data_IF_784210852358
#
_entry.id   IF_784210852358
#
_cell.length_a   1.000
_cell.length_b   1.000
_cell.length_c   1.000
_cell.angle_alpha   90.00
_cell.angle_beta   90.00
_cell.angle_gamma   90.00
#
_symmetry.space_group_name_H-M   'P 1'
#
loop_
_entity.id
_entity.type
_entity.pdbx_description
1 polymer ?
#
# COMPACT_ATOMS: atom_id res chain seq x y z
N UNK A 1 -17.83 22.46 1.06
CA UNK A 1 -18.15 22.98 -0.36
C UNK A 1 -16.29 23.70 -0.56
N UNK A 2 -15.52 23.96 0.30
CA UNK A 2 -14.19 24.26 -0.24
C UNK A 2 -13.18 22.85 -0.65
N UNK A 3 -13.51 21.95 0.70
CA UNK A 3 -13.46 20.79 0.41
C UNK A 3 -13.52 19.86 -1.10
N UNK A 4 -15.05 19.92 -1.19
CA UNK A 4 -15.57 19.57 -2.56
C UNK A 4 -14.84 19.88 -3.73
N UNK A 5 -14.85 21.08 -3.91
CA UNK A 5 -13.63 21.93 -4.36
C UNK A 5 -12.78 21.79 -4.63
N UNK A 6 -11.42 21.25 -3.70
CA UNK A 6 -10.08 20.82 -3.62
C UNK A 6 -10.32 19.64 -4.11
N UNK A 7 -11.32 18.82 -3.88
CA UNK A 7 -11.74 17.25 -4.53
C UNK A 7 -11.50 17.60 -5.82
N UNK A 8 -12.46 18.15 -6.27
CA UNK A 8 -12.51 18.95 -7.77
C UNK A 8 -11.25 19.15 -8.71
N UNK A 9 -10.12 19.66 -8.13
CA UNK A 9 -9.15 20.08 -8.58
C UNK A 9 -8.67 18.52 -8.89
N UNK A 10 -8.39 18.04 -7.59
CA UNK A 10 -7.73 16.66 -7.64
C UNK A 10 -8.37 15.89 -8.45
N UNK A 11 -9.10 15.82 -9.01
CA UNK A 11 -10.06 14.75 -9.67
C UNK A 11 -10.64 13.62 -8.64
N UNK A 12 -10.94 13.94 -7.96
CA UNK A 12 -11.43 13.00 -6.72
C UNK A 12 -12.90 13.34 -6.50
N UNK A 13 -13.76 13.93 -7.24
CA UNK A 13 -15.54 13.73 -6.97
C UNK A 13 -15.76 12.65 -7.41
N UNK A 14 -16.78 12.07 -7.06
CA UNK A 14 -18.15 11.10 -7.49
C UNK A 14 -19.02 12.21 -7.95
N UNK A 15 -19.81 11.28 -9.06
CA UNK A 15 -20.73 12.35 -10.37
C UNK A 15 -21.25 12.91 -9.12
N UNK A 16 -22.09 12.20 -8.13
CA UNK A 16 -23.25 13.26 -7.34
C UNK A 16 -22.83 14.47 -6.57
N UNK A 17 -21.19 14.13 -6.29
CA UNK A 17 -20.52 15.27 -5.86
C UNK A 17 -20.22 16.74 -6.31
N UNK A 18 -20.03 16.22 -8.36
CA UNK A 18 -19.66 17.25 -8.89
C UNK A 18 -20.66 17.48 -9.33
N UNK A 19 -22.02 17.18 -9.25
CA UNK A 19 -23.31 17.81 -9.49
C UNK A 19 -24.09 18.61 -8.18
N UNK A 20 -23.47 18.47 -6.84
CA UNK A 20 -23.88 18.94 -6.06
C UNK A 20 -23.03 20.15 -5.99
N UNK A 21 -21.57 19.76 -6.08
CA UNK A 21 -20.89 21.23 -6.33
C UNK A 21 -21.32 22.37 -6.94
N UNK A 22 -21.74 21.74 -8.35
CA UNK A 22 -22.05 22.95 -9.42
C UNK A 22 -23.13 23.78 -8.86
N UNK A 23 -24.75 23.07 -8.38
CA UNK A 23 -25.76 23.52 -7.83
C UNK A 23 -25.52 24.72 -6.98
N UNK A 24 -24.43 24.38 -5.97
CA UNK A 24 -23.88 25.31 -4.58
C UNK A 24 -23.06 26.58 -5.63
N UNK A 25 -22.82 25.82 -6.32
CA UNK A 25 -21.83 27.44 -6.97
C UNK A 25 -22.59 27.96 -8.20
N UNK A 26 -23.65 27.56 -8.56
CA UNK A 26 -24.52 28.01 -9.35
C UNK A 26 -25.54 29.44 -8.13
N UNK A 27 -25.24 29.19 -7.12
CA UNK A 27 -25.98 29.86 -6.21
C UNK A 27 -25.64 31.15 -5.27
N UNK A 28 -24.32 30.46 -5.18
CA UNK A 28 -23.19 30.82 -3.95
C UNK A 28 -22.45 31.90 -4.67
N UNK A 29 -22.57 33.12 -4.40
CA UNK A 29 -21.07 33.80 -4.95
C UNK A 29 -20.12 34.20 -4.59
N UNK A 30 -19.86 33.65 -2.75
CA UNK A 30 -18.85 33.47 -1.80
C UNK A 30 -18.28 32.23 -2.48
N UNK A 31 -18.67 31.19 -2.89
CA UNK A 31 -17.70 29.55 -2.72
C UNK A 31 -17.67 29.92 -4.33
N UNK A 32 -17.96 30.76 -5.07
CA UNK A 32 -17.78 31.15 -6.76
C UNK A 32 -16.63 31.62 -6.98
N UNK A 33 -16.59 32.76 -6.18
CA UNK A 33 -15.17 33.52 -6.27
C UNK A 33 -13.85 32.60 -5.45
N UNK A 34 -14.13 32.00 -4.36
CA UNK A 34 -13.06 31.02 -3.90
C UNK A 34 -12.98 30.29 -5.23
N UNK A 35 -13.72 29.81 -5.53
CA UNK A 35 -13.49 28.79 -6.83
C UNK A 35 -12.59 29.25 -7.91
N UNK A 36 -13.06 30.47 -8.70
CA UNK A 36 -12.44 30.90 -9.33
C UNK A 36 -10.89 31.23 -8.96
N UNK A 37 -10.82 31.51 -7.57
CA UNK A 37 -9.05 32.18 -7.13
C UNK A 37 -8.54 30.73 -6.79
N UNK A 38 -8.94 29.71 -6.04
CA UNK A 38 -8.31 28.52 -6.32
C UNK A 38 -7.93 27.66 -7.68
N UNK A 39 -8.90 27.88 -8.65
CA UNK A 39 -8.54 27.22 -9.48
C UNK A 39 -7.35 28.02 -10.89
N UNK A 40 -7.75 29.42 -10.17
CA UNK A 40 -5.97 30.18 -11.13
C UNK A 40 -5.08 29.69 -10.48
N UNK A 41 -4.92 29.73 -8.74
CA UNK A 41 -3.54 29.28 -8.25
C UNK A 41 -3.22 27.89 -8.58
N UNK A 42 -4.36 26.87 -8.79
CA UNK A 42 -4.05 25.42 -9.11
C UNK A 42 -3.25 25.14 -10.71
N UNK A 43 -3.70 26.40 -11.85
CA UNK A 43 -3.32 26.47 -13.32
C UNK A 43 -2.20 27.04 -12.92
N UNK A 44 -1.69 27.85 -12.72
CA UNK A 44 -0.46 28.69 -12.13
C UNK A 44 0.75 27.51 -11.93
N UNK A 45 0.45 26.73 -11.01
CA UNK A 45 1.23 25.83 -10.42
C UNK A 45 1.38 24.51 -11.06
N UNK A 46 0.86 24.04 -11.93
CA UNK A 46 0.80 23.70 -12.95
C UNK A 46 1.49 23.28 -13.80
N UNK A 47 1.39 24.77 -14.81
CA UNK A 47 1.63 25.01 -15.62
C UNK A 47 3.37 26.00 -15.38
N UNK A 48 3.48 25.78 -14.54
CA UNK A 48 4.86 26.36 -13.99
C UNK A 48 5.97 25.70 -14.54
N UNK A 49 6.81 25.50 -15.17
CA UNK A 49 8.05 24.77 -15.24
C UNK A 49 8.55 24.34 -13.99
N UNK A 50 9.12 22.69 -14.25
CA UNK A 50 9.44 22.12 -12.83
C UNK A 50 10.72 22.27 -13.00
N UNK A 51 11.06 23.19 -11.57
CA UNK A 51 12.51 23.58 -10.89
C UNK A 51 13.13 22.16 -10.97
N UNK A 52 14.82 21.83 -11.16
CA UNK A 52 15.38 21.05 -11.02
C UNK A 52 16.02 21.45 -9.16
N UNK A 53 15.60 20.55 -8.20
CA UNK A 53 16.15 20.95 -7.16
C UNK A 53 17.90 21.03 -6.80
N UNK A 54 18.20 21.66 -6.50
CA UNK A 54 19.66 21.86 -5.82
C UNK A 54 20.34 20.83 -5.08
N UNK A 55 19.44 20.21 -4.24
CA UNK A 55 19.84 18.83 -3.02
C UNK A 55 19.43 17.95 -3.27
N UNK A 56 20.10 16.68 -3.34
CA UNK A 56 19.65 15.34 -3.35
C UNK A 56 18.35 14.84 -2.97
N UNK A 57 17.15 14.33 -3.88
CA UNK A 57 16.04 13.75 -3.15
C UNK A 57 16.39 12.22 -2.55
N UNK A 58 16.44 11.65 -1.90
CA UNK A 58 16.71 10.19 -1.81
C UNK A 58 14.96 9.87 -1.21
N UNK A 59 15.06 8.64 -1.70
CA UNK A 59 13.51 7.87 -1.71
C UNK A 59 13.50 6.97 -1.17
N UNK A 60 13.43 6.53 0.05
CA UNK A 60 13.66 5.15 0.86
C UNK A 60 13.83 4.18 0.44
N UNK A 61 12.67 3.58 -0.84
CA UNK A 61 11.99 2.38 -1.56
C UNK A 61 13.01 1.85 -2.56
N UNK A 62 14.01 2.91 -2.57
CA UNK A 62 14.90 2.05 -4.13
C UNK A 62 16.06 0.84 -3.61
N UNK A 63 16.25 1.40 -1.97
CA UNK A 63 17.17 0.16 -1.69
C UNK A 63 16.96 -0.93 -1.42
N UNK A 64 15.61 -1.12 -0.95
CA UNK A 64 14.81 -2.01 -0.38
C UNK A 64 14.42 -3.18 -1.51
N UNK A 65 14.20 -2.31 -2.88
CA UNK A 65 13.68 -3.05 -4.29
C UNK A 65 14.99 -3.79 -4.58
N UNK A 66 16.13 -3.25 -4.20
CA UNK A 66 17.42 -3.83 -4.68
C UNK A 66 17.55 -5.18 -3.73
N UNK A 67 17.27 -5.05 -2.68
CA UNK A 67 17.91 -5.95 -1.20
C UNK A 67 16.66 -7.26 -1.53
N UNK A 68 15.24 -6.81 -1.23
CA UNK A 68 14.48 -7.52 -2.04
C UNK A 68 14.90 -8.91 -3.79
N UNK A 69 15.72 -7.84 -4.58
CA UNK A 69 16.03 -8.77 -5.76
C UNK A 69 17.56 -9.71 -5.01
N UNK A 70 17.88 -8.93 -4.52
CA UNK A 70 19.32 -9.68 -4.28
C UNK A 70 18.59 -11.47 -3.37
N UNK A 71 17.55 -11.36 -2.09
CA UNK A 71 17.09 -12.24 -1.16
C UNK A 71 16.30 -13.29 -2.52
N UNK A 72 15.81 -12.88 -3.23
CA UNK A 72 14.78 -13.74 -4.39
C UNK A 72 16.34 -14.24 -4.70
N UNK A 73 16.93 -14.12 -5.47
CA UNK A 73 18.11 -15.14 -6.04
C UNK A 73 19.23 -15.32 -4.83
N UNK A 74 19.13 -15.32 -4.16
CA UNK A 74 19.70 -16.52 -3.13
C UNK A 74 18.90 -17.24 -2.79
N UNK A 75 17.42 -16.99 -2.67
CA UNK A 75 16.11 -17.93 -2.32
C UNK A 75 16.31 -18.98 -3.30
N UNK A 76 16.33 -18.66 -4.57
CA UNK A 76 16.64 -19.66 -5.65
C UNK A 76 17.89 -20.31 -5.67
N UNK A 77 19.19 -19.41 -5.39
CA UNK A 77 20.59 -20.37 -5.55
C UNK A 77 20.10 -21.51 -4.23
N UNK A 78 20.07 -21.35 -3.04
CA UNK A 78 19.62 -22.35 -2.37
C UNK A 78 18.86 -23.37 -2.57
N UNK A 79 17.65 -22.85 -3.46
CA UNK A 79 16.64 -24.36 -3.56
C UNK A 79 17.54 -25.29 -5.26
N UNK A 80 18.11 -24.68 -5.95
CA UNK A 80 19.09 -25.18 -6.98
C UNK A 80 20.23 -26.06 -6.39
N UNK A 81 20.68 -25.44 -5.13
CA UNK A 81 22.17 -26.28 -4.54
C UNK A 81 21.47 -26.99 -3.63
N UNK A 82 20.35 -27.25 -2.95
CA UNK A 82 19.63 -28.41 -2.73
C UNK A 82 19.07 -29.54 -3.10
N UNK A 83 18.65 -29.29 -4.03
CA UNK A 83 17.91 -29.89 -5.15
C UNK A 83 18.69 -30.96 -6.09
N UNK A 84 20.09 -29.79 -6.63
CA UNK A 84 21.31 -30.67 -7.27
C UNK A 84 22.25 -31.53 -6.41
N UNK A 85 22.53 -31.39 -5.53
CA UNK A 85 23.23 -32.07 -4.64
C UNK A 85 22.25 -33.44 -4.20
N UNK A 86 20.97 -33.45 -4.17
CA UNK A 86 19.80 -34.47 -3.43
C UNK A 86 20.06 -35.84 -5.08
N UNK A 87 20.00 -34.85 -5.85
CA UNK A 87 20.02 -35.58 -7.31
C UNK A 87 21.29 -36.50 -7.56
N UNK A 88 22.63 -35.41 -7.51
CA UNK A 88 23.81 -35.92 -7.61
C UNK A 88 23.83 -37.45 -6.55
N UNK A 89 23.86 -36.97 -5.35
CA UNK A 89 24.19 -38.15 -3.84
C UNK A 89 22.53 -39.67 -4.34
N UNK A 90 21.67 -39.31 -4.83
CA UNK A 90 20.58 -40.48 -5.23
C UNK A 90 21.09 -41.11 -6.27
N UNK A 91 21.96 -40.34 -7.10
CA UNK A 91 22.52 -41.13 -8.74
C UNK A 91 23.46 -41.84 -8.63
N UNK A 92 23.89 -42.03 -7.04
CA UNK A 92 25.67 -42.78 -6.31
C UNK A 92 25.23 -44.27 -6.09
N UNK A 93 23.56 -44.23 -5.61
CA UNK A 93 23.04 -45.37 -4.96
C UNK A 93 21.89 -46.13 -6.03
N UNK A 94 22.54 -47.12 -5.92
CA UNK A 94 21.47 -47.95 -6.72
C UNK A 94 19.91 -47.97 -6.86
N UNK A 95 18.98 -48.97 -7.27
CA UNK A 95 17.22 -48.74 -7.02
C UNK A 95 17.03 -49.09 -5.70
N UNK A 96 16.91 -48.75 -4.90
CA UNK A 96 15.99 -49.12 -3.67
C UNK A 96 15.62 -48.08 -2.88
N UNK A 97 14.25 -47.80 -2.74
CA UNK A 97 12.74 -47.69 -1.64
C UNK A 97 12.01 -46.26 -2.14
N UNK A 98 11.08 -46.83 -2.82
CA UNK A 98 9.70 -45.98 -2.89
C UNK A 98 9.29 -45.11 -1.65
N UNK A 99 9.09 -43.85 -1.40
CA UNK A 99 8.40 -43.60 0.13
C UNK A 99 8.95 -43.08 0.97
N UNK A 100 8.64 -41.70 0.86
CA UNK A 100 7.70 -40.57 1.32
C UNK A 100 7.84 -38.88 0.98
N UNK A 101 7.42 -38.43 -0.24
CA UNK A 101 6.85 -37.09 -0.16
C UNK A 101 6.38 -36.55 0.68
N UNK A 102 7.10 -36.25 2.08
CA UNK A 102 6.68 -35.40 3.01
C UNK A 102 6.58 -33.85 1.93
N UNK A 103 6.29 -33.60 1.59
CA UNK A 103 5.66 -32.21 1.01
C UNK A 103 5.24 -31.58 2.40
N UNK A 104 6.56 -30.43 2.66
CA UNK A 104 6.28 -29.24 3.52
C UNK A 104 5.94 -28.10 2.96
N UNK A 105 4.51 -28.42 2.86
CA UNK A 105 3.80 -27.00 2.45
C UNK A 105 4.02 -26.18 3.90
N UNK A 106 5.02 -25.36 3.72
CA UNK A 106 4.58 -24.39 4.11
C UNK A 106 3.40 -23.57 4.27
N UNK A 107 2.18 -24.01 5.00
CA UNK A 107 1.11 -22.86 5.37
C UNK A 107 0.87 -22.00 5.94
N UNK A 108 1.77 -20.43 5.38
CA UNK A 108 1.50 -19.19 5.78
C UNK A 108 0.45 -19.11 6.55
N UNK A 109 -0.20 -19.85 7.50
CA UNK A 109 -0.90 -19.72 8.32
C UNK A 109 -1.46 -20.72 9.83
N UNK A 110 -1.36 -19.95 10.43
CA UNK A 110 -1.75 -18.93 11.04
C UNK A 110 -1.19 -18.19 12.26
N UNK A 111 -0.84 -17.22 12.25
CA UNK A 111 -0.17 -16.47 13.47
C UNK A 111 -1.57 -16.36 14.60
N UNK A 112 -1.65 -17.21 14.66
CA UNK A 112 -2.81 -17.01 16.12
C UNK A 112 -3.98 -15.80 16.29
N UNK A 113 -5.19 -16.08 15.36
CA UNK A 113 -6.79 -15.78 15.45
C UNK A 113 -7.03 -14.89 16.71
N UNK A 114 -6.43 -15.80 17.79
CA UNK A 114 -7.03 -15.29 19.14
C UNK A 114 -6.37 -13.76 19.77
N UNK A 115 -5.42 -13.71 19.01
CA UNK A 115 -4.01 -12.42 19.53
C UNK A 115 -4.99 -10.98 18.46
N UNK A 116 -5.16 -11.39 17.71
CA UNK A 116 -6.10 -10.28 16.36
C UNK A 116 -7.36 -10.32 17.02
N UNK A 117 -8.14 -11.30 17.20
CA UNK A 117 -9.60 -11.28 18.24
C UNK A 117 -9.53 -10.25 19.67
N UNK A 118 -8.53 -10.50 20.42
CA UNK A 118 -8.42 -10.08 21.27
C UNK A 118 -8.16 -8.59 21.14
N UNK A 119 -7.58 -8.21 20.23
CA UNK A 119 -6.72 -6.86 19.50
C UNK A 119 -8.23 -6.04 19.47
N UNK A 120 -8.97 -6.36 18.51
CA UNK A 120 -10.31 -6.09 18.18
C UNK A 120 -11.37 -5.54 18.97
N UNK A 121 -11.39 -6.74 19.78
CA UNK A 121 -12.27 -6.74 21.03
C UNK A 121 -11.63 -5.41 22.42
N UNK A 122 -10.24 -5.05 22.58
CA UNK A 122 -9.63 -4.11 22.81
C UNK A 122 -9.93 -3.18 22.03
N UNK A 123 -9.84 -2.53 20.98
CA UNK A 123 -10.50 -1.32 20.28
C UNK A 123 -11.98 -0.85 20.57
N UNK A 124 -12.60 -2.06 20.38
CA UNK A 124 -14.17 -1.60 20.81
C UNK A 124 -14.69 -1.37 22.07
N UNK A 125 -13.83 -2.03 23.04
CA UNK A 125 -14.16 -1.22 24.11
C UNK A 125 -13.74 0.01 24.82
N UNK A 126 -12.51 0.55 24.02
CA UNK A 126 -12.35 1.43 24.11
C UNK A 126 -12.86 2.64 23.69
N UNK A 127 -13.58 2.34 22.25
CA UNK A 127 -14.89 3.24 21.57
C UNK A 127 -15.57 3.35 22.25
N UNK A 128 -16.39 2.02 23.25
CA UNK A 128 -17.59 1.96 23.53
C UNK A 128 -17.63 2.83 25.57
N UNK A 129 -16.60 3.40 25.40
CA UNK A 129 -16.27 3.95 26.59
C UNK A 129 -15.95 5.56 26.56
N UNK A 130 -16.92 6.24 25.84
CA UNK A 130 -16.38 7.84 25.38
C UNK A 130 -17.35 8.46 26.45
N UNK A 131 -16.50 8.94 27.26
CA UNK A 131 -16.79 9.87 28.77
C UNK A 131 -17.39 8.83 30.34
N UNK A 132 -16.11 9.06 31.05
CA UNK A 132 -16.55 9.42 32.59
C UNK A 132 -14.68 10.00 32.84
N UNK A 133 -14.48 10.58 32.73
CA UNK A 133 -13.11 11.44 33.75
C UNK A 133 -13.40 13.15 33.28
N UNK A 134 -14.13 13.65 33.68
CA UNK A 134 -13.89 15.39 34.04
C UNK A 134 -12.85 14.79 35.04
#
# INVERSE_FOLDING_TARGET
>A
MRELHSASLDGELSQLESVRLEAHLAGCPSCSAYAATAEGASRLVQQTPLERPSFPIVVPGRRLAVARKLQVAAAAAAVTVTVGLSVALGTVGGPAASGSSHRATASANLRFPDQELRMLQRASTARSHPRLAL
#
